data_IF_943453051706
#
_entry.id   IF_943453051706
#
_cell.length_a   1.000
_cell.length_b   1.000
_cell.length_c   1.000
_cell.angle_alpha   90.00
_cell.angle_beta   90.00
_cell.angle_gamma   90.00
#
_symmetry.space_group_name_H-M   'P 1'
#
loop_
_entity.id
_entity.type
_entity.pdbx_description
1 polymer ?
#
# COMPACT_ATOMS: atom_id res chain seq x y z
N UNK A 1 13.12 -29.97 2.78
CA UNK A 1 13.56 -28.64 2.95
C UNK A 1 12.75 -27.70 1.99
N UNK A 2 13.05 -27.45 0.55
CA UNK A 2 12.24 -26.13 0.27
C UNK A 2 10.98 -25.93 0.36
N UNK A 3 10.52 -27.56 0.21
CA UNK A 3 8.76 -27.32 0.21
C UNK A 3 8.53 -27.16 1.24
N UNK A 4 9.36 -27.92 2.23
CA UNK A 4 8.65 -27.73 3.60
C UNK A 4 8.74 -26.47 3.97
N UNK A 5 9.49 -25.70 3.37
CA UNK A 5 9.78 -24.35 4.13
C UNK A 5 8.48 -23.29 3.50
N UNK A 6 7.58 -23.83 2.20
CA UNK A 6 6.29 -23.09 1.34
C UNK A 6 5.07 -23.56 1.81
N UNK A 7 5.17 -24.61 3.24
CA UNK A 7 3.97 -25.47 3.79
C UNK A 7 3.69 -24.50 4.51
N UNK A 8 2.91 -24.00 5.81
CA UNK A 8 2.44 -24.13 6.89
C UNK A 8 2.36 -25.22 7.78
N UNK A 9 2.72 -25.44 8.90
CA UNK A 9 2.71 -26.71 9.65
C UNK A 9 1.01 -26.32 10.24
N UNK A 10 0.03 -27.28 9.88
CA UNK A 10 -1.12 -27.70 10.32
C UNK A 10 -1.49 -27.97 11.64
N UNK A 11 -0.16 -28.27 12.85
CA UNK A 11 -0.03 -28.10 14.10
C UNK A 11 -0.86 -26.81 15.01
N UNK A 12 -0.28 -25.91 14.05
CA UNK A 12 0.07 -24.55 15.01
C UNK A 12 -0.52 -23.16 13.70
N UNK A 13 0.00 -23.74 12.56
CA UNK A 13 -0.16 -22.04 11.92
C UNK A 13 0.41 -21.33 11.66
N UNK A 14 1.50 -21.01 13.04
CA UNK A 14 2.30 -20.12 13.22
C UNK A 14 3.75 -20.17 12.38
N UNK A 15 3.91 -21.16 11.88
CA UNK A 15 5.02 -21.27 11.18
C UNK A 15 5.33 -22.35 9.90
N UNK A 16 6.20 -22.63 9.11
CA UNK A 16 6.23 -23.45 8.33
C UNK A 16 6.36 -24.84 8.92
N UNK A 17 6.15 -26.39 7.83
CA UNK A 17 6.48 -27.43 8.07
C UNK A 17 8.05 -27.73 8.88
N UNK A 18 8.84 -27.13 7.80
CA UNK A 18 10.53 -26.97 8.15
C UNK A 18 10.90 -26.43 9.59
N UNK A 19 9.87 -25.09 9.86
CA UNK A 19 10.47 -24.51 11.49
C UNK A 19 9.70 -25.33 12.73
N UNK A 20 8.54 -25.95 12.15
CA UNK A 20 7.78 -26.38 13.71
C UNK A 20 7.20 -27.85 13.51
N UNK A 21 7.87 -28.92 12.07
CA UNK A 21 6.94 -29.85 11.85
C UNK A 21 6.03 -30.11 11.81
N UNK A 22 6.05 -31.32 10.94
CA UNK A 22 4.35 -32.04 11.05
C UNK A 22 4.63 -33.46 10.21
N UNK A 23 4.91 -34.73 11.20
CA UNK A 23 5.42 -35.77 10.88
C UNK A 23 4.44 -36.55 9.70
N UNK A 24 3.53 -36.31 9.37
CA UNK A 24 2.30 -36.78 8.38
C UNK A 24 2.53 -35.76 7.17
N UNK A 25 2.74 -34.45 7.12
CA UNK A 25 3.05 -33.84 5.64
C UNK A 25 4.46 -34.04 5.69
N UNK A 26 5.73 -34.52 6.36
CA UNK A 26 6.56 -34.34 6.17
C UNK A 26 6.90 -35.99 5.33
N UNK A 27 6.04 -37.08 5.92
CA UNK A 27 5.83 -37.83 5.08
C UNK A 27 5.08 -38.25 3.74
N UNK A 28 4.18 -37.50 3.38
CA UNK A 28 3.59 -37.38 2.34
C UNK A 28 4.32 -36.44 1.45
N UNK A 29 5.14 -35.23 1.95
CA UNK A 29 5.78 -34.77 1.02
C UNK A 29 7.08 -35.60 0.59
N UNK A 30 7.80 -36.36 1.43
CA UNK A 30 8.57 -37.28 1.20
C UNK A 30 8.40 -38.91 0.16
N UNK A 31 7.11 -38.95 0.45
CA UNK A 31 6.51 -39.84 -0.32
C UNK A 31 6.13 -39.43 -2.14
N UNK A 32 5.58 -38.11 -1.80
CA UNK A 32 5.39 -37.47 -3.37
C UNK A 32 6.54 -37.66 -4.15
N UNK A 33 7.78 -36.63 -3.58
CA UNK A 33 8.90 -36.25 -3.93
C UNK A 33 10.08 -38.01 -4.69
N UNK A 34 9.30 -38.96 -3.81
CA UNK A 34 10.09 -39.83 -4.54
C UNK A 34 9.32 -40.95 -5.56
N UNK A 35 8.06 -40.43 -5.76
CA UNK A 35 7.02 -40.69 -7.06
C UNK A 35 7.28 -39.74 -8.01
N UNK A 36 8.18 -38.89 -8.10
CA UNK A 36 8.18 -38.01 -9.05
C UNK A 36 7.74 -36.81 -9.13
N UNK A 37 6.89 -36.56 -8.32
CA UNK A 37 5.99 -35.07 -8.13
C UNK A 37 6.90 -33.68 -8.53
N UNK A 38 6.10 -33.13 -8.84
CA UNK A 38 6.81 -31.88 -9.27
C UNK A 38 6.51 -30.77 -7.97
N UNK A 39 7.21 -29.63 -7.39
CA UNK A 39 6.90 -28.62 -6.36
C UNK A 39 5.54 -28.20 -6.30
N UNK A 40 4.94 -27.60 -7.65
CA UNK A 40 3.86 -27.20 -8.13
C UNK A 40 2.33 -28.45 -7.65
N UNK A 41 2.55 -29.68 -8.04
CA UNK A 41 1.68 -31.05 -7.82
C UNK A 41 1.40 -30.94 -6.17
N UNK A 42 2.70 -31.05 -5.41
CA UNK A 42 2.81 -31.20 -4.12
C UNK A 42 2.08 -30.05 -3.50
N UNK A 43 2.31 -28.67 -3.89
CA UNK A 43 1.54 -27.77 -2.92
C UNK A 43 -0.07 -27.77 -3.72
N UNK A 44 -0.34 -27.84 -4.77
CA UNK A 44 -1.61 -28.08 -5.41
C UNK A 44 -2.57 -29.06 -4.43
N UNK A 45 -1.66 -30.36 -4.20
CA UNK A 45 -2.12 -31.19 -3.60
C UNK A 45 -2.55 -30.82 -1.66
N UNK A 46 -2.17 -30.42 -0.87
CA UNK A 46 -1.86 -29.34 -0.22
C UNK A 46 -2.88 -28.39 0.30
N UNK A 47 -2.88 -27.28 -0.92
CA UNK A 47 -3.61 -26.93 -0.92
C UNK A 47 -5.41 -27.05 -1.30
N UNK A 48 -5.38 -28.15 -2.19
CA UNK A 48 -6.66 -29.11 -2.39
C UNK A 48 -7.20 -29.80 -0.59
N UNK A 49 -6.18 -29.97 -0.10
CA UNK A 49 -6.88 -30.28 1.14
C UNK A 49 -6.97 -29.16 2.44
N UNK A 50 -5.91 -28.46 2.76
CA UNK A 50 -6.28 -27.38 3.79
C UNK A 50 -6.46 -25.89 3.32
N UNK A 51 -6.89 -25.81 1.90
CA UNK A 51 -6.62 -24.37 1.35
C UNK A 51 -5.60 -23.15 0.89
N UNK A 52 -5.64 -22.20 0.55
CA UNK A 52 -4.74 -21.64 0.47
C UNK A 52 -3.87 -21.30 1.63
N UNK A 53 -4.29 -21.32 2.68
CA UNK A 53 -3.72 -20.96 3.75
C UNK A 53 -2.82 -22.38 4.16
N UNK A 54 -2.47 -23.12 4.03
CA UNK A 54 -1.35 -23.93 4.13
C UNK A 54 -0.36 -23.48 2.99
N UNK A 55 -0.33 -22.64 2.35
CA UNK A 55 0.91 -21.65 1.41
C UNK A 55 1.33 -20.71 2.56
N UNK A 56 2.66 -20.92 2.82
CA UNK A 56 3.20 -19.92 3.80
C UNK A 56 3.81 -18.73 3.18
N UNK A 57 3.56 -17.97 1.58
CA UNK A 57 3.37 -17.23 1.01
C UNK A 57 2.04 -17.39 0.49
N UNK A 58 1.05 -16.32 0.30
CA UNK A 58 -0.22 -15.96 -0.34
C UNK A 58 -0.16 -16.08 -1.98
N UNK A 59 -0.91 -16.87 -2.64
CA UNK A 59 -0.88 -16.78 -3.88
C UNK A 59 -0.85 -15.21 -4.67
N UNK A 60 -0.43 -14.92 -5.83
CA UNK A 60 -0.98 -13.21 -6.02
C UNK A 60 -1.70 -13.16 -7.28
N UNK A 61 -2.42 -14.02 -6.86
CA UNK A 61 -4.06 -14.25 -7.75
C UNK A 61 -5.07 -13.43 -7.54
N UNK A 62 -6.48 -13.31 -7.82
CA UNK A 62 -7.72 -12.85 -7.26
C UNK A 62 -7.64 -11.70 -6.80
N UNK A 63 -7.97 -11.59 -5.43
CA UNK A 63 -8.63 -10.75 -3.71
C UNK A 63 -7.38 -10.69 -3.49
N UNK A 64 -6.40 -11.59 -3.64
CA UNK A 64 -5.21 -11.19 -2.87
C UNK A 64 -4.10 -10.59 -3.77
N UNK A 65 -4.25 -10.03 -4.71
CA UNK A 65 -3.69 -8.80 -5.38
C UNK A 65 -3.78 -7.91 -5.15
N UNK A 66 -4.56 -7.34 -4.63
CA UNK A 66 -5.13 -6.11 -4.01
C UNK A 66 -4.20 -5.87 -3.16
N UNK A 67 -3.74 -6.67 -2.27
CA UNK A 67 -2.32 -6.18 -0.77
C UNK A 67 -1.48 -5.58 -1.55
N UNK A 68 -0.77 -6.07 -3.25
CA UNK A 68 0.30 -5.22 -3.90
C UNK A 68 -0.52 -4.03 -4.56
N UNK A 69 -1.64 -3.94 -5.23
CA UNK A 69 -1.35 -3.40 -5.92
C UNK A 69 -2.12 -1.83 -5.05
N UNK A 70 -2.88 -1.94 -4.24
CA UNK A 70 -3.94 -0.87 -3.22
C UNK A 70 -2.50 -0.41 -3.06
N UNK A 71 -1.17 -0.37 -2.00
CA UNK A 71 -0.73 1.20 -1.74
C UNK A 71 -0.04 1.64 -2.68
N UNK A 72 0.10 0.99 -4.16
CA UNK A 72 0.91 1.70 -4.88
C UNK A 72 -0.78 2.68 -5.37
N UNK A 73 -2.37 2.38 -5.66
CA UNK A 73 -3.13 3.41 -6.13
C UNK A 73 -3.54 4.31 -5.39
N UNK A 74 -3.21 4.10 -3.86
CA UNK A 74 -3.35 4.54 -2.62
C UNK A 74 -2.19 5.90 -2.33
N UNK A 75 -0.96 5.49 -2.96
CA UNK A 75 0.26 6.72 -3.01
C UNK A 75 0.02 7.37 -4.46
N UNK A 76 -0.47 7.13 -5.37
CA UNK A 76 -0.72 8.01 -6.56
C UNK A 76 -1.83 9.07 -6.24
N UNK A 77 -3.00 7.97 -5.52
CA UNK A 77 -4.70 9.38 -5.00
C UNK A 77 -3.58 10.11 -4.31
N UNK A 78 -2.77 9.88 -3.29
CA UNK A 78 -2.40 10.70 -2.41
C UNK A 78 -1.50 11.81 -3.32
N UNK A 79 -0.29 11.52 -4.06
CA UNK A 79 0.81 12.56 -4.80
C UNK A 79 -0.50 13.44 -5.55
N UNK A 80 -1.53 13.08 -6.09
CA UNK A 80 -2.24 13.93 -7.20
C UNK A 80 -3.25 14.96 -5.79
N UNK A 81 -3.67 14.55 -5.34
CA UNK A 81 -4.53 14.95 -3.85
C UNK A 81 -3.57 16.54 -3.61
N UNK A 82 -2.51 15.92 -3.26
CA UNK A 82 -1.21 16.72 -2.85
C UNK A 82 -0.72 17.44 -3.61
N UNK A 83 -0.77 17.61 -5.11
CA UNK A 83 -0.09 18.32 -6.11
C UNK A 83 -1.13 19.54 -6.41
N UNK A 84 -2.76 18.86 -6.23
CA UNK A 84 -3.86 19.74 -6.83
C UNK A 84 -4.24 21.16 -5.56
N UNK A 85 -3.73 20.16 -4.20
CA UNK A 85 -3.98 21.35 -3.35
C UNK A 85 -2.75 22.40 -3.35
N UNK A 86 -1.45 22.32 -3.88
CA UNK A 86 -0.67 23.01 -3.74
C UNK A 86 -0.91 24.15 -5.12
N UNK A 87 -1.42 23.90 -5.78
CA UNK A 87 -1.59 24.29 -6.92
C UNK A 87 -2.62 25.59 -7.62
N UNK A 88 -3.92 25.22 -6.26
CA UNK A 88 -4.55 26.01 -6.02
C UNK A 88 -4.61 27.40 -5.32
N UNK A 89 -3.69 27.69 -5.01
CA UNK A 89 -3.48 28.52 -4.36
C UNK A 89 -3.10 30.25 -5.49
N UNK A 90 -3.79 30.40 -6.28
CA UNK A 90 -3.42 31.36 -7.57
C UNK A 90 -4.77 32.22 -7.45
N UNK A 91 -6.09 31.78 -6.81
CA UNK A 91 -7.22 33.02 -6.26
C UNK A 91 -7.07 33.92 -5.66
N UNK A 92 -5.74 34.31 -5.32
CA UNK A 92 -5.88 35.76 -4.33
C UNK A 92 -6.56 37.13 -5.53
N UNK A 93 -7.72 37.25 -5.40
CA UNK A 93 -7.94 38.56 -6.29
C UNK A 93 -6.77 39.57 -5.42
N UNK A 94 -6.07 40.45 -6.36
CA UNK A 94 -5.29 41.45 -6.06
C UNK A 94 -5.97 42.40 -4.59
N UNK A 95 -5.53 42.71 -3.62
CA UNK A 95 -6.57 43.68 -2.78
C UNK A 95 -6.23 44.74 -3.39
N UNK A 96 -6.94 45.12 -3.40
CA UNK A 96 -7.36 46.50 -4.14
C UNK A 96 -7.24 47.28 -2.93
N UNK A 97 -6.18 48.10 -2.72
CA UNK A 97 -6.17 49.21 -1.79
C UNK A 97 -7.24 50.38 -2.01
N UNK A 98 -8.27 50.26 -1.20
CA UNK A 98 -9.18 51.37 -1.16
C UNK A 98 -8.53 52.83 -0.92
N UNK A 99 -7.48 52.78 -0.10
CA UNK A 99 -7.03 53.78 0.11
C UNK A 99 -6.78 54.78 -1.14
N UNK A 100 -5.70 54.12 -2.29
CA UNK A 100 -5.53 55.04 -3.72
C UNK A 100 -7.15 55.48 -4.30
N UNK A 101 -7.98 54.65 -3.90
CA UNK A 101 -9.38 54.65 -4.32
C UNK A 101 -10.45 55.79 -3.53
N UNK A 102 -9.83 56.66 -2.72
CA UNK A 102 -10.21 57.34 -2.07
C UNK A 102 -10.04 58.94 -3.18
N UNK A 103 -11.11 60.00 -3.36
CA UNK A 103 -10.67 61.18 -3.93
C UNK A 103 -10.52 62.17 -3.56
N UNK A 104 -8.88 62.81 -3.59
CA UNK A 104 -8.42 63.38 -3.45
C UNK A 104 -7.02 63.04 -2.62
N UNK A 105 -7.04 61.86 -2.29
CA UNK A 105 -5.89 61.50 -1.60
C UNK A 105 -4.53 62.34 -1.30
N UNK A 106 -4.14 63.25 -2.42
CA UNK A 106 -2.94 64.09 -2.19
C UNK A 106 -3.18 65.05 -1.63
N UNK A 107 -4.26 65.56 -1.29
CA UNK A 107 -4.38 66.74 -0.78
C UNK A 107 -4.51 66.76 0.66
N UNK A 108 -4.96 65.41 1.06
CA UNK A 108 -5.25 64.72 2.46
C UNK A 108 -3.67 64.94 3.20
N UNK A 109 -2.81 64.38 2.07
CA UNK A 109 -1.42 63.72 2.49
C UNK A 109 -0.36 65.00 2.71
N UNK A 110 -0.84 66.29 1.95
CA UNK A 110 -0.02 67.08 2.07
C UNK A 110 -0.86 68.29 3.16
N UNK A 111 -1.89 68.32 3.63
CA UNK A 111 -2.48 68.39 4.59
C UNK A 111 -1.60 68.31 5.67
N UNK A 112 -2.01 67.24 5.70
CA UNK A 112 -0.88 66.33 7.00
C UNK A 112 0.68 66.88 7.36
N UNK A 113 1.33 66.87 6.42
CA UNK A 113 2.77 67.08 6.19
C UNK A 113 2.88 68.69 6.61
N UNK A 114 1.56 69.70 6.77
CA UNK A 114 1.86 70.98 6.72
C UNK A 114 1.44 70.97 8.27
N UNK A 115 0.39 69.96 8.83
CA UNK A 115 0.31 69.96 10.52
C UNK A 115 1.54 69.18 11.46
N UNK A 116 2.02 68.77 10.89
CA UNK A 116 3.70 68.71 11.77
C UNK A 116 5.07 69.37 11.51
#
# INVERSE_FOLDING_TARGET
MDIEKSLMAVCCWSGTVFDHGNSDMETTIATMVQSGNTKSQIMDHFVNQYGERVLAVPVMAGFNLLAWVTPIIIGIIGIIVWYRYLNISSIGEPIKNEYNDIPNIDQIEQELKEME
#
